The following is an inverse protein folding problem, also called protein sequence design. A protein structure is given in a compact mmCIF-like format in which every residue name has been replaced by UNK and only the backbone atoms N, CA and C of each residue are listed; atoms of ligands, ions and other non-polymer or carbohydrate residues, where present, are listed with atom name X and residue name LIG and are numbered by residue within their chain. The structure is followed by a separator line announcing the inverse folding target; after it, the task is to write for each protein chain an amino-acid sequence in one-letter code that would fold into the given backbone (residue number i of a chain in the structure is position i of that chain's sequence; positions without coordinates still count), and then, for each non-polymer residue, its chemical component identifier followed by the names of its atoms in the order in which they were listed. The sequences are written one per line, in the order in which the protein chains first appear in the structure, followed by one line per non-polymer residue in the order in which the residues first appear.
data_IF_559240811151
#
_entry.id   IF_559240811151
#
_cell.length_a   1.000
_cell.length_b   1.000
_cell.length_c   1.000
_cell.angle_alpha   90.00
_cell.angle_beta   90.00
_cell.angle_gamma   90.00
#
_symmetry.space_group_name_H-M   'P 1'
#
loop_
_entity.id
_entity.type
_entity.pdbx_description
1 polymer ?
#
# COMPACT_ATOMS: atom_id res chain seq x y z
N UNK A 1 27.78 10.63 6.42
CA UNK A 1 26.68 10.81 5.87
C UNK A 1 25.76 11.19 6.86
N UNK A 2 24.51 11.83 6.89
CA UNK A 2 22.99 11.11 8.11
C UNK A 2 22.32 10.13 7.43
N UNK A 3 22.26 8.98 8.28
CA UNK A 3 21.65 7.88 7.97
C UNK A 3 20.14 8.13 8.15
N UNK A 4 19.37 7.41 6.98
CA UNK A 4 18.02 6.75 7.10
C UNK A 4 17.38 5.69 7.10
N UNK A 5 16.59 4.90 7.99
CA UNK A 5 16.06 3.94 7.79
C UNK A 5 14.64 4.31 6.88
N UNK A 6 14.59 3.71 6.11
CA UNK A 6 13.63 3.22 5.19
C UNK A 6 12.64 2.41 5.29
N UNK A 7 11.56 2.47 5.21
CA UNK A 7 10.18 1.52 5.15
C UNK A 7 9.79 1.53 4.13
N UNK A 8 9.25 0.82 3.32
CA UNK A 8 8.36 0.95 2.04
C UNK A 8 7.14 0.15 2.69
N UNK A 9 5.86 -0.21 2.24
CA UNK A 9 4.42 -0.80 2.68
C UNK A 9 3.76 -0.51 0.98
N UNK A 10 4.14 -2.14 1.06
CA UNK A 10 3.31 -2.97 -0.07
C UNK A 10 2.16 -3.15 0.24
N UNK A 11 1.00 -4.30 -0.78
CA UNK A 11 0.21 -4.77 -0.36
C UNK A 11 0.31 -5.87 0.41
N UNK A 12 1.77 -6.62 0.43
CA UNK A 12 1.37 -8.08 1.06
C UNK A 12 2.09 -7.29 2.96
N UNK A 13 2.76 -6.14 2.78
CA UNK A 13 2.96 -5.45 4.01
C UNK A 13 4.53 -4.40 4.12
N UNK A 14 4.72 -3.88 5.42
CA UNK A 14 5.50 -2.73 5.85
C UNK A 14 7.29 -4.14 5.09
N UNK A 15 8.14 -3.23 4.01
CA UNK A 15 9.39 -3.89 4.18
C UNK A 15 10.09 -2.71 4.45
N UNK A 16 11.12 -3.09 5.56
CA UNK A 16 12.14 -2.03 6.22
C UNK A 16 13.84 -2.58 5.35
N UNK A 17 14.17 -1.56 4.98
CA UNK A 17 15.74 -1.69 4.12
C UNK A 17 16.37 -2.38 5.72
N UNK A 18 17.10 -3.32 5.21
CA UNK A 18 18.00 -4.68 6.27
C UNK A 18 18.83 -3.33 7.10
N UNK A 19 20.17 -2.27 5.65
CA UNK A 19 20.70 -1.30 5.91
C UNK A 19 20.13 -0.21 6.49
N UNK A 20 20.71 0.66 7.18
CA UNK A 20 20.11 2.70 6.84
C UNK A 20 20.88 3.12 5.40
N UNK A 21 20.40 3.81 4.73
CA UNK A 21 20.61 4.88 3.52
C UNK A 21 21.23 5.71 3.77
N UNK A 22 22.61 6.32 3.30
CA UNK A 22 23.06 7.53 3.75
C UNK A 22 22.56 8.52 2.83
N UNK A 23 22.02 9.54 3.24
CA UNK A 23 21.72 10.98 2.23
C UNK A 23 22.57 11.88 2.35
N UNK A 24 22.95 12.95 1.69
CA UNK A 24 23.14 14.10 2.05
C UNK A 24 22.84 15.59 3.19
N UNK A 25 21.30 15.31 3.13
CA UNK A 25 20.79 15.58 3.59
C UNK A 25 19.14 14.88 3.99
N UNK A 26 17.79 15.45 4.65
CA UNK A 26 16.37 14.92 4.48
C UNK A 26 15.72 14.66 3.66
N UNK A 27 15.81 16.34 3.11
CA UNK A 27 15.09 16.12 1.31
C UNK A 27 15.53 15.48 -0.05
N UNK A 28 17.10 14.86 0.43
CA UNK A 28 17.69 14.19 -0.61
C UNK A 28 16.87 13.00 -0.42
N UNK A 29 16.44 11.79 0.78
CA UNK A 29 16.01 11.17 1.20
C UNK A 29 14.56 10.99 0.71
N UNK A 30 14.04 12.02 1.14
CA UNK A 30 12.47 12.60 0.56
C UNK A 30 12.33 11.89 -1.09
N UNK A 31 13.08 12.99 -2.12
CA UNK A 31 13.09 12.67 -2.87
C UNK A 31 13.43 11.41 -3.96
N UNK A 32 14.39 10.87 -3.35
CA UNK A 32 14.87 9.64 -3.77
C UNK A 32 13.41 8.24 -3.39
N UNK A 33 12.69 8.31 -2.23
CA UNK A 33 11.44 8.05 -1.36
C UNK A 33 10.18 8.03 -2.14
N UNK A 34 10.22 9.01 -2.85
CA UNK A 34 9.47 9.86 -3.75
C UNK A 34 9.35 9.10 -5.31
N UNK A 35 10.37 8.97 -5.67
CA UNK A 35 10.65 7.83 -7.02
C UNK A 35 10.84 6.61 -7.03
N UNK A 36 11.17 6.57 -5.90
CA UNK A 36 10.79 4.74 -5.34
C UNK A 36 9.29 4.55 -5.65
N UNK A 37 8.72 5.13 -4.72
CA UNK A 37 6.90 4.91 -4.53
C UNK A 37 6.11 4.94 -6.00
N UNK A 38 6.82 6.01 -6.89
CA UNK A 38 6.04 6.27 -8.13
C UNK A 38 6.43 5.30 -8.79
N UNK A 39 7.87 4.33 -9.03
CA UNK A 39 8.14 3.74 -9.18
C UNK A 39 7.77 2.25 -9.18
N UNK A 40 7.02 1.79 -7.57
CA UNK A 40 6.26 0.89 -7.71
C UNK A 40 5.23 1.00 -8.13
N UNK A 41 4.59 2.45 -7.98
CA UNK A 41 3.24 2.48 -8.14
C UNK A 41 2.82 2.08 -10.03
N UNK A 42 4.35 2.25 -10.63
CA UNK A 42 4.10 1.96 -12.18
C UNK A 42 4.19 0.55 -12.52
N UNK A 43 4.76 -0.19 -12.01
CA UNK A 43 5.24 -1.63 -11.64
C UNK A 43 3.65 -2.00 -11.43
N UNK A 44 3.04 -1.65 -10.29
CA UNK A 44 1.85 -2.66 -9.95
C UNK A 44 0.59 -1.86 -10.18
N UNK A 45 0.22 -0.88 -10.73
CA UNK A 45 -1.30 -0.35 -10.88
C UNK A 45 -1.32 -1.18 -12.16
N UNK A 46 -0.89 -1.32 -13.32
CA UNK A 46 -1.42 -2.08 -14.79
C UNK A 46 -2.28 -3.02 -14.42
N UNK A 47 -1.99 -3.93 -13.06
CA UNK A 47 -2.23 -5.41 -13.08
C UNK A 47 -3.86 -5.29 -12.11
N UNK A 48 -3.70 -4.62 -11.25
CA UNK A 48 -4.85 -4.87 -10.12
C UNK A 48 -5.86 -3.36 -9.90
N UNK A 49 -7.19 -3.99 -9.78
CA UNK A 49 -8.24 -2.44 -9.21
C UNK A 49 -8.18 -1.87 -7.62
N UNK A 50 -7.15 -1.97 -6.98
CA UNK A 50 -6.76 -1.47 -5.90
C UNK A 50 -5.79 -1.47 -5.85
N UNK A 51 -4.65 -0.75 -5.03
CA UNK A 51 -3.27 -0.61 -4.56
C UNK A 51 -2.95 0.25 -3.38
N UNK A 52 -2.33 -0.51 -2.61
CA UNK A 52 -1.92 0.40 -1.79
C UNK A 52 -0.26 0.88 -1.44
N UNK A 53 0.23 1.46 -2.00
CA UNK A 53 1.54 1.64 -1.90
C UNK A 53 2.44 2.78 -0.29
N UNK A 54 2.84 3.01 0.05
CA UNK A 54 3.53 3.65 1.31
C UNK A 54 5.04 3.77 1.29
N UNK A 55 5.61 5.00 1.62
CA UNK A 55 6.69 4.73 2.24
C UNK A 55 6.96 5.84 3.68
N UNK A 56 7.89 5.41 4.33
CA UNK A 56 8.51 6.28 5.65
C UNK A 56 10.12 6.02 5.44
N UNK A 57 10.36 7.52 6.29
CA UNK A 57 11.94 7.76 6.14
C UNK A 57 11.81 8.19 7.88
N UNK A 58 12.67 7.27 8.37
CA UNK A 58 13.15 7.57 9.80
C UNK A 58 14.85 7.79 9.89
N UNK A 59 15.05 9.35 10.84
CA UNK A 59 16.32 9.51 11.33
C UNK A 59 17.42 8.75 11.52
N UNK A 60 18.21 8.94 12.39
CA UNK A 60 19.19 8.03 13.13
C UNK A 60 18.25 8.13 14.29
N UNK A 61 17.97 8.85 15.02
CA UNK A 61 16.93 9.06 16.24
C UNK A 61 15.86 7.99 16.32
N UNK A 62 15.32 8.19 15.09
CA UNK A 62 14.09 7.21 15.26
C UNK A 62 13.10 8.02 14.97
N UNK A 63 13.47 9.01 14.50
CA UNK A 63 12.00 10.07 14.03
C UNK A 63 11.70 10.12 12.77
N UNK A 64 10.08 9.92 12.86
CA UNK A 64 9.67 10.05 11.56
C UNK A 64 9.88 11.56 10.73
N UNK A 65 10.72 11.56 9.81
CA UNK A 65 11.17 12.67 9.16
C UNK A 65 10.97 12.65 7.80
N UNK A 66 9.66 12.15 7.21
CA UNK A 66 8.99 11.83 5.92
C UNK A 66 7.84 10.49 6.25
N UNK A 67 6.57 10.77 5.43
CA UNK A 67 5.68 9.91 5.12
C UNK A 67 5.29 10.10 3.76
N UNK A 68 5.13 9.11 2.98
CA UNK A 68 3.98 9.67 1.90
C UNK A 68 3.37 7.73 1.70
N UNK A 69 2.15 7.78 1.19
CA UNK A 69 1.17 6.58 0.92
C UNK A 69 0.39 7.25 -0.92
N UNK A 70 0.12 6.35 -1.61
CA UNK A 70 -0.42 6.14 -2.47
C UNK A 70 -1.60 4.97 -2.63
N UNK A 71 -3.08 5.77 -2.34
CA UNK A 71 -4.31 4.87 -2.22
C UNK A 71 -4.47 4.98 -3.89
N UNK A 72 -4.72 3.79 -4.46
CA UNK A 72 -5.59 3.67 -5.84
C UNK A 72 -6.82 2.65 -5.60
N UNK A 73 -7.74 2.76 -6.38
CA UNK A 73 -8.52 2.05 -6.09
C UNK A 73 -9.71 2.51 -7.56
N UNK A 74 -10.06 1.43 -8.79
CA UNK A 74 -10.61 1.31 -9.49
C UNK A 74 -11.96 0.88 -9.56
N UNK A 75 -12.91 1.92 -10.23
CA UNK A 75 -14.70 1.10 -10.65
C UNK A 75 -14.55 0.99 -11.67
N UNK A 76 -15.38 0.14 -12.23
CA UNK A 76 -15.97 0.64 -13.55
C UNK A 76 -17.82 0.30 -13.52
N UNK A 77 -18.65 0.75 -14.56
CA UNK A 77 -19.57 0.79 -14.95
C UNK A 77 -20.48 -0.12 -14.78
N UNK A 78 -21.14 -0.59 -13.75
CA UNK A 78 -21.63 -2.04 -13.65
C UNK A 78 -21.51 -2.88 -12.37
N UNK A 79 -20.04 -2.20 -11.64
CA UNK A 79 -19.44 -3.48 -10.52
C UNK A 79 -19.89 -2.67 -9.38
N UNK A 80 -20.51 -2.26 -8.69
CA UNK A 80 -21.30 -2.24 -7.53
C UNK A 80 -22.08 -4.00 -7.21
N UNK A 81 -21.37 -4.10 -6.16
CA UNK A 81 -21.98 -5.55 -5.64
C UNK A 81 -23.65 -5.13 -5.25
N UNK A 82 -24.34 -6.08 -6.15
CA UNK A 82 -25.21 -7.15 -5.59
C UNK A 82 -25.08 -8.30 -5.42
N UNK A 83 -24.17 -8.21 -3.86
CA UNK A 83 -24.66 -9.88 -3.91
C UNK A 83 -25.87 -10.40 -3.92
N UNK A 84 -25.70 -11.74 -5.04
CA UNK A 84 -27.19 -12.36 -4.97
C UNK A 84 -28.02 -12.74 -3.36
N UNK A 85 -29.08 -12.16 -3.51
CA UNK A 85 -30.32 -12.39 -2.59
C UNK A 85 -30.02 -13.70 -3.02
N UNK A 86 -29.45 -14.92 -1.73
CA UNK A 86 -29.97 -16.15 -2.23
C UNK A 86 -31.39 -16.19 -1.26
N UNK A 87 -32.41 -16.62 -1.60
CA UNK A 87 -33.39 -16.87 -1.01
C UNK A 87 -33.21 -17.85 0.19
N UNK A 88 -33.19 -18.10 1.24
CA UNK A 88 -32.87 -19.49 1.67
C UNK A 88 -33.99 -20.25 1.79
N UNK A 89 -34.85 -20.97 0.87
CA UNK A 89 -35.88 -21.43 0.73
C UNK A 89 -35.30 -23.04 0.87
N UNK A 90 -34.88 -23.24 2.52
CA UNK A 90 -34.72 -24.79 2.88
C UNK A 90 -36.42 -25.50 2.59
N UNK A 91 -37.03 -26.23 1.85
CA UNK A 91 -38.18 -26.81 2.21
C UNK A 91 -38.04 -27.76 3.14
N UNK A 92 -38.66 -26.98 4.38
CA UNK A 92 -39.30 -27.91 5.64
C UNK A 92 -40.12 -29.33 4.90
N UNK A 93 -39.29 -30.02 4.76
CA UNK A 93 -39.70 -31.70 4.43
C UNK A 93 -40.93 -31.62 5.50
N UNK A 94 -41.76 -32.52 5.13
CA UNK A 94 -42.92 -33.22 5.97
C UNK A 94 -42.51 -33.42 7.30
N UNK A 95 -43.34 -32.76 8.49
CA UNK A 95 -43.18 -33.37 9.65
C UNK A 95 -44.27 -34.73 9.62
N UNK A 96 -44.31 -35.75 9.82
CA UNK A 96 -44.78 -36.99 10.17
C UNK A 96 -43.94 -37.40 11.32
#
# INVERSE_FOLDING_TARGET
MPKFTITTETGQGPETYDEPVEFPHATAAEHDAQVALTEMCREGLPHDKSARYGVRIQDDAGNQVYKAALHFEAEREGETGQAPDVPNELPLGPRD
#
